data_IF_729349091765
#
_entry.id   IF_729349091765
#
_cell.length_a   1.000
_cell.length_b   1.000
_cell.length_c   1.000
_cell.angle_alpha   90.00
_cell.angle_beta   90.00
_cell.angle_gamma   90.00
#
_symmetry.space_group_name_H-M   'P 1'
#
loop_
_entity.id
_entity.type
_entity.pdbx_description
1 polymer ?
#
# COMPACT_ATOMS: atom_id res chain seq x y z
N UNK A 1 40.56 80.67 4.29
CA UNK A 1 39.63 80.03 5.70
C UNK A 1 39.43 79.21 5.05
N UNK A 2 39.70 77.73 5.88
CA UNK A 2 39.40 76.42 5.79
C UNK A 2 38.70 76.12 7.42
N UNK A 3 37.32 75.50 6.98
CA UNK A 3 36.80 74.85 8.31
C UNK A 3 37.10 73.62 8.50
N UNK A 4 37.89 73.64 9.43
CA UNK A 4 38.06 71.67 9.67
C UNK A 4 37.13 71.59 10.40
N UNK A 5 36.38 70.36 9.20
CA UNK A 5 35.38 69.88 9.30
C UNK A 5 35.22 68.94 10.41
N UNK A 6 34.93 68.76 11.77
CA UNK A 6 35.19 67.71 13.17
C UNK A 6 34.23 67.02 12.57
N UNK A 7 35.27 65.70 12.00
CA UNK A 7 34.71 64.35 12.00
C UNK A 7 34.13 63.82 12.89
N UNK A 8 33.00 63.92 13.82
CA UNK A 8 32.43 63.13 14.87
C UNK A 8 32.74 61.68 14.64
N UNK A 9 33.77 60.73 15.13
CA UNK A 9 33.65 59.24 15.69
C UNK A 9 32.41 58.77 16.03
N UNK A 10 32.05 57.77 15.54
CA UNK A 10 31.03 56.68 15.82
C UNK A 10 31.60 56.33 17.36
N UNK A 11 29.87 56.78 18.31
CA UNK A 11 30.41 55.94 19.83
C UNK A 11 30.50 54.39 19.76
N UNK A 12 31.27 53.98 20.65
CA UNK A 12 31.66 52.23 21.28
C UNK A 12 29.93 52.30 21.28
N UNK A 13 28.89 52.96 22.02
CA UNK A 13 27.48 52.55 22.27
C UNK A 13 26.77 52.22 21.09
N UNK A 14 26.97 53.08 20.15
CA UNK A 14 26.13 52.70 18.30
C UNK A 14 26.43 51.88 17.95
N UNK A 15 28.29 51.51 17.69
CA UNK A 15 28.40 50.25 16.92
C UNK A 15 28.01 49.10 17.84
N UNK A 16 28.01 48.82 19.48
CA UNK A 16 27.21 47.94 20.25
C UNK A 16 25.59 48.16 19.30
N UNK A 17 25.23 48.56 19.43
CA UNK A 17 23.50 48.57 19.16
C UNK A 17 23.46 48.67 17.52
N UNK A 18 24.52 48.74 16.47
CA UNK A 18 24.36 48.04 15.42
C UNK A 18 24.56 46.98 15.14
N UNK A 19 25.24 46.08 16.11
CA UNK A 19 25.60 44.87 15.83
C UNK A 19 24.77 43.93 16.83
N UNK A 20 24.14 44.44 17.87
CA UNK A 20 22.39 43.80 18.34
C UNK A 20 21.63 44.05 17.28
N UNK A 21 21.33 44.85 16.41
CA UNK A 21 20.62 45.00 15.65
C UNK A 21 20.87 43.77 14.47
N UNK A 22 22.21 44.30 14.07
CA UNK A 22 22.05 43.30 12.89
C UNK A 22 22.15 41.58 13.39
N UNK A 23 22.87 41.46 14.28
CA UNK A 23 22.71 39.90 15.41
C UNK A 23 21.06 39.77 14.86
N UNK A 24 20.14 40.18 15.24
CA UNK A 24 18.89 39.57 15.76
C UNK A 24 18.29 39.81 14.30
N UNK A 25 18.84 40.77 13.34
CA UNK A 25 18.23 40.72 11.98
C UNK A 25 18.82 39.47 10.87
N UNK A 26 20.40 39.24 11.42
CA UNK A 26 20.40 37.42 11.04
C UNK A 26 19.71 36.55 11.38
N UNK A 27 19.41 36.28 12.81
CA UNK A 27 18.97 35.41 13.56
C UNK A 27 17.59 35.21 12.53
N UNK A 28 16.74 36.24 12.86
CA UNK A 28 15.47 36.22 12.08
C UNK A 28 15.77 35.64 10.69
N UNK A 29 16.34 35.98 9.67
CA UNK A 29 16.46 35.26 8.71
C UNK A 29 16.68 34.18 8.28
N UNK A 30 17.59 33.35 8.83
CA UNK A 30 17.98 31.78 9.51
C UNK A 30 17.01 31.12 9.90
N UNK A 31 16.44 31.76 10.97
CA UNK A 31 15.00 30.75 11.07
C UNK A 31 13.68 30.96 10.33
N UNK A 32 13.83 31.79 9.27
CA UNK A 32 12.79 31.76 7.91
C UNK A 32 13.00 30.76 7.01
N UNK A 33 14.64 30.26 6.69
CA UNK A 33 15.17 29.83 5.52
C UNK A 33 14.28 28.15 5.71
N UNK A 34 14.37 27.74 6.75
CA UNK A 34 14.48 26.28 6.88
C UNK A 34 12.56 25.96 6.80
N UNK A 35 11.36 26.84 7.32
CA UNK A 35 10.60 26.79 7.24
C UNK A 35 10.17 27.08 5.76
N UNK A 36 10.45 27.93 4.86
CA UNK A 36 10.68 28.27 3.46
C UNK A 36 10.88 27.06 2.80
N UNK A 37 11.71 26.28 2.90
CA UNK A 37 12.35 24.85 2.13
C UNK A 37 11.35 24.09 2.51
N UNK A 38 10.83 23.62 3.67
CA UNK A 38 10.05 22.56 4.09
C UNK A 38 8.49 23.00 3.36
N UNK A 39 8.17 23.96 3.71
CA UNK A 39 6.73 24.78 2.62
C UNK A 39 7.18 24.42 1.19
N UNK A 40 8.50 25.00 0.65
CA UNK A 40 8.61 24.71 -0.85
C UNK A 40 8.74 23.22 -0.95
N UNK A 41 9.00 22.20 -0.66
CA UNK A 41 8.99 20.75 -0.84
C UNK A 41 7.52 20.68 -0.59
N UNK A 42 7.26 20.82 0.39
CA UNK A 42 5.19 20.48 0.69
C UNK A 42 4.89 21.09 -0.78
N UNK A 43 4.26 22.04 -1.01
CA UNK A 43 4.03 22.77 -2.22
C UNK A 43 4.62 22.00 -4.02
N UNK A 44 5.91 21.42 -3.61
CA UNK A 44 6.65 20.76 -5.09
C UNK A 44 6.00 19.18 -4.85
N UNK A 45 5.79 18.37 -3.89
CA UNK A 45 5.03 17.29 -2.97
C UNK A 45 3.77 17.05 -3.42
N UNK A 46 2.81 18.06 -2.89
CA UNK A 46 1.40 18.40 -3.80
C UNK A 46 0.96 18.75 -5.02
N UNK A 47 1.95 19.11 -5.80
CA UNK A 47 1.64 19.37 -6.87
C UNK A 47 2.10 18.45 -8.25
N UNK A 48 3.39 17.46 -7.45
CA UNK A 48 4.03 16.30 -8.23
C UNK A 48 3.36 14.96 -8.00
N UNK A 49 2.61 14.94 -6.72
CA UNK A 49 2.40 13.56 -6.01
C UNK A 49 1.10 13.13 -7.42
N UNK A 50 -0.29 14.24 -7.52
CA UNK A 50 -1.07 13.74 -8.35
C UNK A 50 -0.49 13.29 -9.83
N UNK A 51 0.21 14.13 -10.14
CA UNK A 51 0.68 14.03 -11.75
C UNK A 51 1.15 12.32 -11.73
N UNK A 52 2.15 11.89 -10.35
CA UNK A 52 3.04 10.67 -10.50
C UNK A 52 1.75 10.05 -10.52
N UNK A 53 0.67 9.51 -9.61
CA UNK A 53 -0.34 8.84 -9.39
C UNK A 53 -1.10 9.20 -10.82
N UNK A 54 -1.57 9.97 -11.19
CA UNK A 54 -2.50 9.62 -12.68
C UNK A 54 -1.57 9.21 -13.99
N UNK A 55 0.13 9.21 -13.78
CA UNK A 55 0.75 8.66 -15.01
C UNK A 55 0.64 7.32 -14.48
N UNK A 56 0.73 6.90 -13.52
CA UNK A 56 1.02 5.56 -13.27
C UNK A 56 -0.57 4.68 -12.98
N UNK A 57 -1.16 4.86 -13.60
CA UNK A 57 -2.95 5.33 -13.71
C UNK A 57 -3.23 4.95 -14.89
N UNK A 58 -2.72 5.86 -15.99
CA UNK A 58 -2.42 5.73 -17.33
C UNK A 58 -1.80 4.54 -17.26
N UNK A 59 -0.53 3.69 -16.90
CA UNK A 59 0.13 3.02 -17.43
C UNK A 59 -0.91 1.65 -16.85
N UNK A 60 -1.34 1.32 -16.05
CA UNK A 60 -2.09 0.59 -15.36
C UNK A 60 -3.19 0.35 -16.34
N UNK A 61 -4.25 1.24 -16.71
CA UNK A 61 -5.28 1.42 -17.85
C UNK A 61 -4.64 0.91 -19.25
N UNK A 62 -3.44 1.19 -19.77
CA UNK A 62 -2.45 0.52 -21.01
C UNK A 62 -2.83 -0.81 -20.85
N UNK A 63 -2.77 -1.15 -20.02
CA UNK A 63 -2.21 -2.73 -19.96
C UNK A 63 -3.22 -3.41 -19.53
N UNK A 64 -4.18 -2.96 -18.72
CA UNK A 64 -5.33 -3.94 -17.78
C UNK A 64 -6.55 -3.33 -17.99
N UNK A 65 -7.47 -3.84 -18.21
CA UNK A 65 -9.28 -3.68 -18.40
C UNK A 65 -9.92 -3.74 -16.91
N UNK A 66 -11.30 -3.67 -16.93
CA UNK A 66 -11.84 -4.18 -16.05
C UNK A 66 -12.17 -5.95 -15.97
N UNK A 67 -12.41 -6.18 -16.89
CA UNK A 67 -12.31 -7.75 -17.36
C UNK A 67 -11.38 -8.31 -17.58
N UNK A 68 -10.10 -8.23 -16.99
CA UNK A 68 -9.31 -8.94 -16.97
C UNK A 68 -8.84 -9.61 -15.37
N UNK A 69 -9.59 -9.29 -14.68
CA UNK A 69 -9.86 -9.28 -13.43
C UNK A 69 -11.22 -10.59 -13.04
N UNK A 70 -11.05 -11.34 -12.20
CA UNK A 70 -11.92 -12.56 -11.91
C UNK A 70 -12.64 -11.95 -10.49
N UNK A 71 -13.57 -13.19 -10.25
CA UNK A 71 -13.44 -13.44 -9.00
C UNK A 71 -12.87 -14.64 -8.14
N UNK A 72 -12.65 -14.55 -6.93
CA UNK A 72 -11.66 -15.70 -6.59
C UNK A 72 -12.69 -17.33 -6.38
N UNK A 73 -13.71 -17.31 -6.85
CA UNK A 73 -14.52 -18.51 -6.69
C UNK A 73 -14.15 -19.83 -7.68
N UNK A 74 -13.43 -19.19 -8.99
CA UNK A 74 -12.60 -20.15 -10.11
C UNK A 74 -11.37 -20.76 -9.52
N UNK A 75 -10.72 -20.23 -8.18
CA UNK A 75 -9.49 -20.65 -7.60
C UNK A 75 -9.30 -21.29 -6.58
N UNK A 76 -10.55 -21.41 -5.71
CA UNK A 76 -10.63 -22.15 -4.18
C UNK A 76 -11.80 -22.67 -4.28
N UNK A 77 -11.97 -23.91 -4.03
CA UNK A 77 -13.48 -24.89 -4.24
C UNK A 77 -14.12 -24.42 -2.43
N UNK A 78 -13.67 -23.73 -1.57
CA UNK A 78 -14.40 -23.26 -0.32
C UNK A 78 -14.65 -22.17 -0.76
N UNK A 79 -14.69 -21.10 -1.92
CA UNK A 79 -15.39 -19.84 -2.26
C UNK A 79 -16.36 -19.92 -3.44
N UNK A 80 -16.85 -21.33 -3.50
CA UNK A 80 -17.67 -21.59 -5.05
C UNK A 80 -18.81 -20.75 -4.87
N UNK A 81 -19.26 -20.45 -6.42
CA UNK A 81 -20.50 -20.22 -6.72
C UNK A 81 -21.48 -20.23 -5.65
N UNK A 82 -22.15 -21.24 -5.43
CA UNK A 82 -22.97 -21.66 -4.64
C UNK A 82 -23.04 -20.66 -3.36
N UNK A 83 -22.15 -20.53 -2.65
CA UNK A 83 -22.40 -19.93 -1.36
C UNK A 83 -23.01 -18.19 -1.17
N UNK A 84 -22.54 -17.86 -2.70
CA UNK A 84 -23.37 -16.74 -3.00
C UNK A 84 -24.87 -16.88 -3.28
N UNK A 85 -25.64 -18.35 -3.59
CA UNK A 85 -26.84 -18.13 -3.63
C UNK A 85 -27.39 -18.91 -2.24
N UNK A 86 -26.39 -19.25 -1.69
CA UNK A 86 -26.96 -19.71 -0.54
C UNK A 86 -26.94 -18.48 0.81
N UNK A 87 -28.65 -18.75 1.01
CA UNK A 87 -28.91 -18.26 1.97
C UNK A 87 -28.05 -18.90 2.90
N UNK A 88 -26.81 -18.60 3.47
CA UNK A 88 -26.10 -18.85 5.05
C UNK A 88 -27.24 -19.50 5.93
N UNK A 89 -27.46 -21.18 6.40
CA UNK A 89 -28.03 -21.43 7.19
C UNK A 89 -27.43 -20.10 8.36
N UNK A 90 -28.74 -19.53 9.90
CA UNK A 90 -28.92 -18.44 10.62
C UNK A 90 -27.50 -18.69 10.77
N UNK A 91 -26.27 -18.81 11.06
CA UNK A 91 -25.14 -18.73 11.87
C UNK A 91 -23.81 -18.43 10.75
N UNK A 92 -24.11 -18.49 9.71
CA UNK A 92 -23.11 -18.14 8.02
C UNK A 92 -22.80 -16.69 7.45
N UNK A 93 -21.63 -16.25 7.41
CA UNK A 93 -21.59 -15.11 7.38
C UNK A 93 -21.34 -14.58 5.91
N UNK A 94 -21.70 -13.91 5.05
CA UNK A 94 -21.71 -13.73 3.79
C UNK A 94 -20.51 -13.10 3.89
N UNK A 95 -19.37 -14.28 2.79
CA UNK A 95 -18.12 -13.31 2.86
C UNK A 95 -17.91 -12.61 1.62
N UNK A 96 -18.75 -12.04 0.87
CA UNK A 96 -19.27 -10.83 -0.05
C UNK A 96 -19.75 -9.86 0.51
N UNK A 97 -19.13 -8.50 0.94
CA UNK A 97 -20.07 -7.56 1.63
C UNK A 97 -20.42 -6.73 -0.03
N UNK A 98 -20.61 -6.73 -1.20
CA UNK A 98 -21.55 -6.29 -1.87
C UNK A 98 -22.24 -7.60 -3.14
N UNK A 99 -21.29 -7.37 -3.73
CA UNK A 99 -21.73 -8.66 -5.04
C UNK A 99 -20.64 -9.75 -5.10
N UNK A 100 -21.49 -11.01 -5.22
CA UNK A 100 -20.13 -12.35 -6.09
C UNK A 100 -18.71 -11.82 -6.33
N UNK A 101 -18.12 -12.54 -5.95
CA UNK A 101 -16.76 -12.54 -6.36
C UNK A 101 -15.62 -11.19 -6.03
N UNK A 102 -17.00 -10.50 -4.96
CA UNK A 102 -15.86 -9.04 -4.66
C UNK A 102 -14.77 -9.60 -4.12
N UNK A 103 -13.33 -8.56 -3.70
CA UNK A 103 -12.28 -9.26 -2.71
C UNK A 103 -11.55 -7.97 -1.99
N UNK A 104 -10.97 -7.47 -1.03
CA UNK A 104 -10.55 -7.22 -0.66
C UNK A 104 -9.10 -6.12 -1.07
N UNK A 105 -8.53 -5.50 -0.37
CA UNK A 105 -7.46 -4.77 -1.26
C UNK A 105 -6.28 -5.66 -1.13
N UNK A 106 -5.77 -6.12 -2.31
CA UNK A 106 -4.47 -6.86 -2.55
C UNK A 106 -3.71 -6.42 -3.24
N UNK A 107 -2.26 -6.55 -3.14
CA UNK A 107 -1.06 -6.04 -3.57
C UNK A 107 -0.65 -6.94 -4.74
N UNK A 108 0.01 -6.65 -5.93
CA UNK A 108 0.67 -7.08 -6.72
C UNK A 108 1.75 -8.21 -6.47
N UNK A 109 1.62 -8.94 -6.98
CA UNK A 109 3.16 -9.80 -6.73
C UNK A 109 4.52 -8.80 -6.96
N UNK A 110 5.77 -9.10 -6.14
CA UNK A 110 6.81 -8.20 -6.49
C UNK A 110 8.09 -8.97 -6.87
N UNK A 111 8.57 -8.48 -8.08
CA UNK A 111 9.45 -9.28 -8.02
C UNK A 111 10.99 -9.38 -7.41
N UNK A 112 11.56 -10.22 -6.64
CA UNK A 112 12.69 -10.22 -5.61
C UNK A 112 13.60 -9.11 -6.20
N UNK A 113 14.60 -8.27 -5.17
CA UNK A 113 15.38 -7.74 -5.44
C UNK A 113 16.59 -8.36 -5.96
N UNK A 114 16.99 -9.61 -5.48
CA UNK A 114 17.66 -10.70 -5.75
C UNK A 114 17.40 -11.67 -6.90
N UNK A 115 16.36 -11.42 -7.76
CA UNK A 115 15.72 -12.44 -8.95
C UNK A 115 17.07 -12.58 -9.39
N UNK A 116 17.13 -13.75 -9.66
CA UNK A 116 17.62 -14.29 -11.31
C UNK A 116 19.36 -14.38 -11.06
N UNK A 117 20.26 -14.23 -11.73
CA UNK A 117 21.67 -14.29 -12.05
C UNK A 117 22.80 -12.72 -12.25
N UNK A 118 23.09 -12.32 -11.58
CA UNK A 118 23.21 -10.90 -11.93
C UNK A 118 24.13 -10.60 -13.20
N UNK A 119 24.12 -11.37 -13.90
CA UNK A 119 24.77 -11.43 -15.14
C UNK A 119 23.77 -11.50 -15.91
N UNK A 120 22.39 -11.61 -15.76
CA UNK A 120 21.70 -12.42 -16.56
C UNK A 120 21.02 -10.40 -16.65
N UNK A 121 21.11 -10.17 -17.80
CA UNK A 121 20.53 -8.48 -18.41
C UNK A 121 18.55 -8.67 -17.80
N UNK A 122 18.42 -9.90 -18.38
CA UNK A 122 17.01 -10.11 -18.17
C UNK A 122 16.27 -10.28 -16.96
N UNK A 123 17.30 -11.06 -15.86
CA UNK A 123 16.79 -11.16 -14.21
C UNK A 123 17.20 -9.14 -13.65
N UNK A 124 18.23 -8.53 -13.94
CA UNK A 124 18.79 -7.77 -13.90
C UNK A 124 17.07 -6.58 -14.07
N UNK A 125 16.69 -6.79 -15.24
CA UNK A 125 15.21 -5.52 -15.67
C UNK A 125 13.97 -5.75 -14.99
N UNK A 126 14.08 -6.79 -14.50
CA UNK A 126 12.39 -7.57 -13.79
C UNK A 126 12.65 -7.03 -12.49
N UNK A 127 13.58 -7.26 -11.58
CA UNK A 127 13.94 -7.04 -10.21
C UNK A 127 12.89 -6.24 -9.82
N UNK A 128 13.02 -5.90 -9.04
CA UNK A 128 11.29 -5.07 -8.24
C UNK A 128 10.32 -4.28 -8.91
N UNK A 129 10.39 -5.82 -10.10
CA UNK A 129 9.11 -5.28 -10.98
C UNK A 129 7.51 -5.99 -10.02
N UNK A 130 6.69 -5.11 -10.42
CA UNK A 130 5.10 -5.99 -10.07
C UNK A 130 4.68 -6.81 -11.05
N UNK A 131 4.40 -7.52 -11.09
CA UNK A 131 3.81 -8.94 -12.02
C UNK A 131 1.96 -8.93 -10.78
N UNK A 132 1.25 -8.40 -11.80
CA UNK A 132 -0.82 -8.02 -11.65
C UNK A 132 -1.02 -8.93 -11.29
N UNK A 133 -0.68 -10.21 -11.98
CA UNK A 133 -1.30 -11.53 -11.67
C UNK A 133 -0.58 -12.94 -11.50
N UNK A 134 1.06 -12.22 -11.08
CA UNK A 134 1.48 -13.65 -10.50
C UNK A 134 0.93 -14.26 -9.36
N UNK A 135 1.47 -15.62 -8.98
CA UNK A 135 1.64 -16.40 -8.30
C UNK A 135 2.85 -16.77 -7.62
N UNK A 136 2.59 -17.68 -6.34
CA UNK A 136 4.09 -17.75 -5.34
C UNK A 136 4.42 -19.15 -6.49
N UNK A 137 3.82 -19.68 -8.03
CA UNK A 137 4.21 -20.76 -8.61
C UNK A 137 4.87 -20.32 -9.87
N UNK A 138 3.95 -19.23 -10.38
CA UNK A 138 4.38 -18.68 -11.59
C UNK A 138 5.88 -18.40 -12.24
N UNK A 139 6.87 -19.03 -12.77
CA UNK A 139 8.28 -18.64 -12.82
C UNK A 139 8.14 -17.70 -13.54
N UNK A 140 8.78 -16.44 -13.34
CA UNK A 140 8.77 -14.96 -14.07
C UNK A 140 10.06 -15.54 -15.33
N UNK A 141 11.10 -15.78 -15.11
CA UNK A 141 11.99 -16.69 -15.97
C UNK A 141 12.44 -17.97 -15.68
N UNK A 142 12.05 -18.97 -16.43
CA UNK A 142 12.05 -20.45 -16.19
C UNK A 142 13.47 -20.86 -15.48
N UNK A 143 12.97 -21.63 -14.12
CA UNK A 143 14.16 -22.21 -13.04
C UNK A 143 15.05 -20.80 -12.54
N UNK A 144 14.44 -19.69 -12.45
CA UNK A 144 14.91 -18.22 -11.63
C UNK A 144 13.98 -17.83 -10.61
N UNK A 145 12.82 -18.70 -10.05
CA UNK A 145 11.93 -18.31 -9.23
C UNK A 145 10.51 -17.49 -9.22
N UNK A 146 9.98 -17.21 -8.47
CA UNK A 146 8.69 -16.78 -8.39
C UNK A 146 8.88 -15.27 -8.46
N UNK A 147 7.59 -14.23 -7.78
CA UNK A 147 7.22 -13.41 -7.23
C UNK A 147 6.93 -13.66 -6.32
N UNK A 148 7.54 -12.84 -5.30
CA UNK A 148 6.61 -12.65 -3.63
C UNK A 148 5.17 -12.24 -4.15
N UNK A 149 4.19 -12.96 -3.53
CA UNK A 149 2.82 -12.70 -3.28
C UNK A 149 2.11 -12.64 -1.85
N UNK A 150 0.89 -11.78 -2.21
CA UNK A 150 -0.18 -11.74 -0.98
C UNK A 150 -1.25 -13.24 -0.73
N UNK A 151 -0.84 -14.33 -0.45
CA UNK A 151 -1.52 -15.39 -0.44
C UNK A 151 -3.01 -15.07 -0.09
N UNK A 152 -3.89 -15.67 -0.89
CA UNK A 152 -5.26 -15.33 0.14
C UNK A 152 -5.60 -16.17 1.14
N UNK A 153 -5.04 -17.35 1.44
CA UNK A 153 -5.42 -18.43 2.88
C UNK A 153 -3.33 -18.74 2.85
N UNK A 154 -3.59 -19.31 3.66
CA UNK A 154 -2.18 -19.93 4.28
C UNK A 154 -2.12 -21.37 4.18
N UNK A 155 -3.97 -21.72 3.91
CA UNK A 155 -3.77 -23.28 3.35
C UNK A 155 -3.54 -23.32 1.88
N UNK A 156 -2.25 -23.99 1.70
CA UNK A 156 -2.53 -24.87 0.45
C UNK A 156 -3.00 -25.76 0.49
N UNK A 157 -3.77 -25.41 -0.59
CA UNK A 157 -5.06 -26.82 -0.39
C UNK A 157 -4.81 -27.79 -1.85
N UNK A 158 -4.41 -29.03 -0.77
CA UNK A 158 -3.82 -30.05 -1.50
C UNK A 158 -5.41 -30.93 -1.75
N UNK A 159 -5.94 -30.70 -3.15
CA UNK A 159 -6.92 -31.45 -3.74
C UNK A 159 -6.28 -32.35 -3.61
N UNK A 160 -7.08 -33.10 -2.81
CA UNK A 160 -6.52 -35.15 -2.29
C UNK A 160 -7.78 -35.55 -3.86
N UNK A 161 -7.05 -35.99 -4.79
CA UNK A 161 -8.10 -36.80 -5.49
C UNK A 161 -8.11 -38.30 -4.95
N UNK A 162 -8.88 -39.07 -5.21
CA UNK A 162 -8.79 -40.42 -4.14
C UNK A 162 -7.42 -41.03 -4.86
N UNK A 163 -6.72 -40.81 -5.54
CA UNK A 163 -5.79 -41.38 -6.04
C UNK A 163 -4.28 -41.07 -5.35
N UNK A 164 -4.16 -40.04 -4.02
CA UNK A 164 -3.01 -39.78 -3.48
C UNK A 164 -1.96 -38.62 -3.89
N UNK A 165 -2.36 -38.43 -5.40
CA UNK A 165 -1.87 -37.32 -5.70
C UNK A 165 -2.25 -35.68 -5.72
N UNK A 166 -1.68 -34.87 -5.35
CA UNK A 166 -2.22 -33.51 -4.50
C UNK A 166 -1.74 -32.63 -5.49
N UNK A 167 -3.23 -32.34 -6.07
CA UNK A 167 -2.69 -31.23 -6.94
C UNK A 167 -2.92 -29.75 -6.43
N UNK A 168 -2.01 -29.37 -6.07
CA UNK A 168 -1.51 -27.73 -4.98
C UNK A 168 -1.82 -26.97 -6.59
N UNK A 169 -3.62 -26.24 -6.34
CA UNK A 169 -4.15 -25.31 -7.18
C UNK A 169 -3.10 -24.29 -6.80
N UNK A 170 -2.41 -23.12 -7.17
CA UNK A 170 -1.73 -21.65 -6.15
C UNK A 170 -3.11 -20.87 -6.47
N UNK A 171 -3.44 -20.57 -5.70
CA UNK A 171 -4.68 -18.98 -5.36
C UNK A 171 -3.72 -17.97 -5.87
N UNK A 172 -4.38 -17.52 -6.53
CA UNK A 172 -3.70 -16.09 -7.06
C UNK A 172 -3.76 -14.96 -6.25
N UNK A 173 -2.65 -14.31 -5.98
CA UNK A 173 -2.92 -12.84 -5.40
C UNK A 173 -3.98 -12.52 -5.63
N UNK A 174 -3.81 -11.89 -6.81
CA UNK A 174 -4.88 -11.06 -7.61
C UNK A 174 -5.63 -12.18 -8.68
N UNK A 175 -6.87 -12.08 -7.91
CA UNK A 175 -7.89 -13.13 -8.69
C UNK A 175 -8.21 -12.46 -10.51
N UNK A 176 -7.39 -13.66 -11.21
CA UNK A 176 -7.71 -12.99 -12.69
C UNK A 176 -8.66 -13.64 -13.82
N UNK A 177 -9.77 -13.33 -14.87
CA UNK A 177 -10.57 -13.64 -15.61
C UNK A 177 -10.46 -14.83 -16.14
N UNK A 178 -10.19 -16.23 -15.55
CA UNK A 178 -10.16 -17.74 -15.83
C UNK A 178 -11.08 -17.73 -17.44
N UNK A 179 -12.42 -17.36 -17.94
CA UNK A 179 -12.72 -17.37 -18.70
C UNK A 179 -11.79 -16.57 -19.90
N UNK A 180 -11.52 -15.19 -19.83
CA UNK A 180 -10.50 -14.38 -20.78
C UNK A 180 -9.30 -15.20 -20.94
N UNK A 181 -8.53 -16.26 -19.41
CA UNK A 181 -7.15 -16.42 -19.88
C UNK A 181 -7.59 -17.88 -19.15
N UNK A 182 -7.79 -18.87 -20.52
CA UNK A 182 -8.32 -20.19 -19.91
C UNK A 182 -6.78 -20.60 -19.79
N UNK A 183 -6.89 -21.76 -18.64
CA UNK A 183 -5.41 -22.82 -18.63
C UNK A 183 -6.15 -23.80 -19.50
N UNK A 184 -4.46 -23.67 -20.49
CA UNK A 184 -4.84 -24.55 -21.32
C UNK A 184 -4.09 -26.16 -21.79
N UNK A 185 -3.75 -26.54 -20.46
CA UNK A 185 -3.73 -27.70 -20.13
C UNK A 185 -4.35 -28.29 -18.69
N UNK A 186 -5.66 -29.15 -19.85
CA UNK A 186 -6.59 -30.17 -19.47
C UNK A 186 -5.45 -32.29 -19.52
N UNK A 187 -4.43 -31.99 -19.72
CA UNK A 187 -3.82 -33.18 -20.20
C UNK A 187 -2.37 -32.87 -19.25
N UNK A 188 -2.61 -33.42 -17.88
CA UNK A 188 -1.34 -33.80 -17.20
C UNK A 188 -0.44 -34.48 -18.03
N UNK A 189 0.56 -33.12 -18.42
CA UNK A 189 1.81 -34.47 -19.29
C UNK A 189 2.36 -35.45 -18.53
N UNK A 190 3.01 -36.45 -19.16
CA UNK A 190 3.64 -37.58 -18.49
C UNK A 190 4.78 -37.68 -17.37
N UNK A 191 5.14 -36.35 -17.76
CA UNK A 191 6.33 -36.04 -16.69
C UNK A 191 6.15 -35.54 -15.77
N UNK A 192 4.49 -35.54 -15.04
CA UNK A 192 4.19 -34.98 -14.05
C UNK A 192 4.12 -33.12 -13.64
N UNK A 193 4.65 -32.32 -14.49
CA UNK A 193 4.89 -31.14 -14.23
C UNK A 193 3.62 -30.32 -15.43
N UNK A 194 2.51 -29.97 -14.51
CA UNK A 194 1.81 -28.74 -15.15
C UNK A 194 2.41 -27.79 -15.85
N UNK A 195 1.92 -27.53 -17.71
CA UNK A 195 2.43 -26.60 -18.04
C UNK A 195 0.98 -25.60 -17.81
N UNK A 196 1.33 -24.87 -16.49
CA UNK A 196 0.25 -23.74 -16.71
C UNK A 196 0.60 -22.76 -17.65
N UNK A 197 0.45 -22.29 -18.44
CA UNK A 197 -0.05 -21.09 -19.34
C UNK A 197 -1.43 -20.98 -19.11
N UNK A 198 -1.94 -20.24 -18.10
CA UNK A 198 -3.01 -19.78 -17.69
C UNK A 198 -2.97 -18.30 -17.13
N UNK A 199 -2.29 -18.36 -16.28
CA UNK A 199 -1.64 -16.36 -15.74
C UNK A 199 -1.25 -15.33 -16.54
N UNK A 200 -2.29 -14.35 -16.70
CA UNK A 200 -2.04 -13.11 -17.86
C UNK A 200 -0.80 -12.61 -17.13
N UNK A 201 0.47 -12.31 -18.08
CA UNK A 201 1.48 -11.97 -17.86
C UNK A 201 1.19 -10.27 -17.81
N UNK A 202 0.95 -9.49 -16.78
CA UNK A 202 0.93 -7.73 -16.81
C UNK A 202 2.25 -7.43 -15.81
N UNK A 203 3.59 -7.22 -16.06
CA UNK A 203 4.46 -6.23 -15.46
C UNK A 203 4.63 -4.97 -15.66
N UNK A 204 4.85 -4.28 -14.08
CA UNK A 204 4.88 -3.33 -14.27
C UNK A 204 6.67 -3.03 -14.11
N UNK A 205 7.48 -2.76 -14.92
CA UNK A 205 8.42 -2.61 -14.73
C UNK A 205 9.33 -1.43 -13.19
N UNK A 206 10.40 -2.01 -12.52
CA UNK A 206 10.94 -0.47 -11.45
C UNK A 206 11.25 0.71 -12.36
N UNK A 207 11.53 0.49 -13.42
CA UNK A 207 11.69 1.87 -14.15
C UNK A 207 10.73 2.52 -14.41
N UNK A 208 9.19 1.80 -14.85
CA UNK A 208 7.85 2.63 -14.52
C UNK A 208 7.62 2.95 -13.56
N UNK A 209 7.87 2.70 -12.77
CA UNK A 209 7.23 2.65 -11.11
C UNK A 209 8.18 3.97 -10.57
N UNK A 210 9.04 4.71 -11.59
CA UNK A 210 9.60 6.32 -10.70
C UNK A 210 9.18 6.97 -12.23
N UNK A 211 9.33 8.00 -10.85
CA UNK A 211 8.63 9.52 -11.78
C UNK A 211 10.50 10.54 -12.13
N UNK A 212 10.54 11.36 -12.75
CA UNK A 212 10.07 10.25 -14.24
C UNK A 212 10.64 9.17 -14.34
N UNK A 213 9.78 8.94 -15.33
CA UNK A 213 9.79 7.34 -16.11
C UNK A 213 10.77 7.39 -16.91
N UNK A 214 11.37 6.08 -16.54
CA UNK A 214 13.14 5.63 -17.36
C UNK A 214 12.47 4.45 -18.14
N UNK A 215 13.24 4.29 -19.36
CA UNK A 215 13.09 3.61 -20.55
C UNK A 215 14.42 2.68 -20.86
N UNK A 216 15.26 3.04 -20.73
CA UNK A 216 17.03 2.30 -20.77
C UNK A 216 16.56 1.63 -20.27
N UNK A 217 18.18 1.05 -20.29
CA UNK A 217 18.75 -0.81 -19.64
C UNK A 217 18.51 -0.31 -18.39
N UNK A 218 18.24 -1.61 -17.48
CA UNK A 218 18.12 -1.69 -16.21
C UNK A 218 19.43 -1.28 -15.26
N UNK A 219 20.61 -1.65 -15.74
CA UNK A 219 21.82 -1.02 -15.16
C UNK A 219 22.24 0.50 -15.01
N UNK A 220 21.76 0.94 -15.92
CA UNK A 220 21.72 2.46 -16.20
C UNK A 220 20.67 3.30 -15.59
N UNK A 221 20.10 2.64 -14.45
CA UNK A 221 18.35 3.46 -14.50
C UNK A 221 18.65 4.63 -13.58
N UNK A 222 18.43 5.86 -13.86
CA UNK A 222 18.95 7.12 -12.96
C UNK A 222 18.10 6.78 -11.61
N UNK A 223 18.33 7.96 -10.31
CA UNK A 223 17.98 7.87 -9.25
C UNK A 223 16.71 9.00 -9.55
N UNK A 224 15.34 8.41 -9.26
CA UNK A 224 14.33 9.41 -9.20
C UNK A 224 13.89 9.43 -8.07
N UNK A 225 13.60 10.89 -7.72
CA UNK A 225 13.03 11.25 -7.07
C UNK A 225 11.80 10.87 -6.16
N UNK A 226 10.58 10.31 -6.95
CA UNK A 226 9.25 9.91 -6.65
C UNK A 226 9.27 8.78 -7.36
N UNK A 227 8.31 7.19 -6.48
CA UNK A 227 7.91 6.24 -6.84
C UNK A 227 6.57 6.07 -6.46
N UNK A 228 6.16 4.98 -7.30
CA UNK A 228 4.78 4.51 -7.31
C UNK A 228 4.78 3.32 -6.88
N UNK A 229 3.47 2.91 -5.82
CA UNK A 229 3.10 1.27 -5.85
C UNK A 229 1.52 1.25 -5.50
N UNK A 230 0.95 0.18 -5.99
CA UNK A 230 -0.43 0.09 -6.02
C UNK A 230 -0.84 -1.25 -5.89
N UNK A 231 -2.03 -1.01 -5.19
CA UNK A 231 -2.71 -2.30 -4.66
C UNK A 231 -4.37 -2.56 -5.43
N UNK A 232 -4.98 -3.62 -5.90
CA UNK A 232 -6.02 -3.83 -6.17
C UNK A 232 -7.48 -4.17 -5.49
N UNK A 233 -8.88 -3.88 -5.49
CA UNK A 233 -9.66 -4.16 -4.86
C UNK A 233 -11.21 -4.81 -5.67
N UNK A 234 -11.64 -5.34 -5.82
CA UNK A 234 -13.09 -5.64 -6.57
C UNK A 234 -14.36 -5.20 -5.79
N UNK A 235 -15.00 -4.29 -5.90
CA UNK A 235 -16.10 -3.84 -5.20
C UNK A 235 -17.29 -3.53 -5.90
N UNK A 236 -18.61 -4.25 -5.81
CA UNK A 236 -19.89 -4.24 -6.17
C UNK A 236 -19.36 -4.70 -7.84
N UNK A 237 -18.25 -5.22 -8.11
CA UNK A 237 -18.24 -5.72 -9.37
C UNK A 237 -17.45 -4.97 -10.36
N UNK A 238 -16.59 -3.48 -9.27
CA UNK A 238 -15.63 -3.17 -9.74
C UNK A 238 -14.23 -3.52 -9.79
N UNK A 239 -13.59 -3.05 -10.25
CA UNK A 239 -12.09 -3.29 -9.95
C UNK A 239 -11.67 -1.77 -9.56
N UNK A 240 -11.76 -1.68 -8.20
CA UNK A 240 -10.47 -0.08 -7.78
C UNK A 240 -9.43 -0.25 -7.75
N UNK A 241 -8.31 0.81 -7.95
CA UNK A 241 -6.90 0.97 -7.73
C UNK A 241 -6.65 1.79 -6.56
N UNK A 242 -6.15 1.53 -5.19
CA UNK A 242 -5.45 2.24 -4.77
C UNK A 242 -3.97 2.77 -5.56
N UNK A 243 -3.30 4.04 -5.30
CA UNK A 243 -2.29 4.17 -5.20
C UNK A 243 -1.59 5.18 -4.63
N UNK A 244 0.19 4.62 -3.93
CA UNK A 244 0.38 5.59 -3.36
C UNK A 244 1.75 6.06 -3.77
N UNK A 245 1.93 7.43 -3.66
CA UNK A 245 3.07 8.34 -3.89
C UNK A 245 4.25 8.60 -3.23
N UNK A 246 5.46 8.22 -3.23
CA UNK A 246 6.10 8.02 -2.28
C UNK A 246 7.57 8.75 -2.84
N UNK A 247 8.63 9.54 -1.71
CA UNK A 247 9.72 9.90 -1.80
C UNK A 247 10.35 8.89 -1.52
N UNK A 248 11.60 8.66 -2.17
CA UNK A 248 12.48 8.01 -1.68
C UNK A 248 14.56 8.49 -0.63
N UNK A 249 14.55 8.92 0.03
CA UNK A 249 15.71 9.69 0.82
C UNK A 249 16.46 8.27 0.98
N UNK A 250 17.59 8.27 0.21
CA UNK A 250 18.69 7.41 0.26
C UNK A 250 19.90 7.87 0.71
N UNK A 251 20.10 7.68 2.21
CA UNK A 251 21.46 8.28 3.07
C UNK A 251 23.01 7.85 2.15
N UNK A 252 22.87 6.52 1.69
CA UNK A 252 24.18 5.85 1.23
C UNK A 252 24.33 6.20 -0.40
N UNK A 253 23.40 6.77 -1.05
CA UNK A 253 23.59 7.65 -2.62
C UNK A 253 23.53 6.31 -3.93
N UNK A 254 23.30 4.97 -2.75
CA UNK A 254 23.85 4.23 -4.17
C UNK A 254 22.75 3.83 -4.87
N UNK A 255 22.99 3.89 -6.39
CA UNK A 255 21.96 3.63 -7.43
C UNK A 255 20.74 3.72 -7.26
N UNK A 256 19.83 3.13 -8.57
CA UNK A 256 18.07 3.44 -8.58
C UNK A 256 17.67 2.79 -7.70
N UNK A 257 16.17 3.46 -6.71
CA UNK A 257 15.71 2.32 -5.64
C UNK A 257 15.27 1.39 -6.66
N UNK A 258 15.06 0.37 -5.82
CA UNK A 258 14.23 -0.87 -5.67
C UNK A 258 13.84 -1.31 -4.33
N UNK A 259 12.46 -1.61 -4.01
CA UNK A 259 11.84 -2.41 -2.65
C UNK A 259 13.05 -3.29 -2.52
N UNK A 260 13.28 -3.32 -1.12
CA UNK A 260 14.18 -4.35 -0.51
C UNK A 260 12.86 -5.75 -0.39
N UNK A 261 13.06 -6.88 -0.84
CA UNK A 261 12.94 -8.09 -0.18
C UNK A 261 12.80 -8.66 0.13
N UNK A 262 14.59 -8.63 0.88
CA UNK A 262 15.46 -10.06 1.72
C UNK A 262 14.61 -10.28 2.81
N UNK A 263 13.70 -10.09 3.63
CA UNK A 263 13.08 -9.37 4.67
C UNK A 263 11.61 -10.45 4.79
N UNK A 264 11.33 -10.48 3.75
CA UNK A 264 10.09 -10.76 3.48
C UNK A 264 9.46 -11.36 2.73
N UNK A 265 8.75 -12.69 2.91
CA UNK A 265 7.80 -13.79 1.94
C UNK A 265 6.88 -13.09 0.99
N UNK A 266 6.41 -12.26 1.54
CA UNK A 266 5.16 -11.17 0.85
C UNK A 266 5.38 -9.85 0.54
N UNK A 267 4.12 -9.29 -0.95
CA UNK A 267 4.81 -7.89 -0.87
C UNK A 267 4.71 -7.05 0.91
N UNK A 268 5.07 -6.28 0.96
CA UNK A 268 4.90 -5.42 2.26
C UNK A 268 4.97 -3.65 2.11
N UNK A 269 5.01 -3.36 0.67
CA UNK A 269 4.62 -2.37 0.52
C UNK A 269 3.47 -2.31 -0.35
N UNK A 270 2.31 -1.01 -0.31
CA UNK A 270 2.13 -0.59 1.08
C UNK A 270 1.78 -1.65 2.08
N UNK A 271 2.04 -0.90 3.75
CA UNK A 271 2.14 -1.66 4.77
C UNK A 271 0.54 -1.72 5.03
N UNK A 272 0.18 -3.23 5.24
CA UNK A 272 -1.10 -3.32 6.19
C UNK A 272 -1.33 -3.10 7.31
N UNK A 273 -1.83 -3.02 8.22
CA UNK A 273 -2.17 -2.87 9.88
C UNK A 273 -3.58 -3.48 10.11
N UNK A 274 -3.95 -4.23 10.71
CA UNK A 274 -5.24 -4.80 11.17
C UNK A 274 -5.34 -3.88 12.21
N UNK A 275 -6.30 -2.91 12.53
CA UNK A 275 -6.76 -1.82 13.76
C UNK A 275 -7.15 -2.88 14.52
N UNK A 276 -7.80 -4.22 14.80
CA UNK A 276 -8.27 -4.94 15.53
C UNK A 276 -7.55 -5.20 16.59
N UNK A 277 -6.02 -6.29 15.54
CA UNK A 277 -5.67 -6.80 16.71
C UNK A 277 -3.86 -5.98 16.45
N UNK A 278 -3.45 -5.35 16.07
CA UNK A 278 -2.08 -4.56 15.92
C UNK A 278 -2.41 -3.05 16.31
N UNK A 279 -3.40 -2.46 16.98
CA UNK A 279 -3.25 -1.00 17.22
C UNK A 279 -4.61 -1.21 18.52
N UNK A 280 -3.80 -0.25 19.15
CA UNK A 280 -4.46 0.20 20.71
C UNK A 280 -5.47 0.79 20.81
N UNK A 281 -5.78 1.56 18.80
CA UNK A 281 -7.17 2.32 18.45
C UNK A 281 -8.30 1.29 18.72
N UNK A 282 -8.02 0.16 18.01
CA UNK A 282 -9.26 -0.73 18.04
C UNK A 282 -9.68 -0.19 16.06
N UNK A 283 -10.32 -0.88 16.03
CA UNK A 283 -11.00 -0.78 14.65
C UNK A 283 -12.29 0.89 14.08
N UNK A 284 -11.77 1.58 13.46
CA UNK A 284 -12.27 3.14 13.61
C UNK A 284 -13.74 3.12 13.21
N UNK A 285 -14.58 3.71 14.24
CA UNK A 285 -15.50 4.02 14.20
C UNK A 285 -16.72 5.23 13.28
N UNK A 286 -17.42 5.40 12.27
CA UNK A 286 -17.48 6.73 12.33
C UNK A 286 -18.77 7.14 12.85
N UNK A 287 -19.79 6.60 13.26
CA UNK A 287 -20.29 7.18 14.55
C UNK A 287 -20.56 7.68 15.18
N UNK A 288 -18.95 7.64 15.75
CA UNK A 288 -18.26 8.36 16.87
C UNK A 288 -18.02 9.53 16.74
N UNK A 289 -18.53 10.37 15.10
CA UNK A 289 -18.31 11.30 14.80
C UNK A 289 -17.23 12.08 14.66
N UNK A 290 -16.22 11.64 15.03
CA UNK A 290 -14.50 11.82 15.56
C UNK A 290 -13.59 11.68 14.58
N UNK A 291 -12.72 12.69 13.62
CA UNK A 291 -11.84 12.85 12.87
C UNK A 291 -10.48 12.30 14.13
N UNK A 292 -10.79 12.03 15.34
CA UNK A 292 -9.49 11.86 16.53
C UNK A 292 -9.61 10.27 17.06
N UNK A 293 -8.48 9.82 16.45
CA UNK A 293 -8.33 8.31 16.79
C UNK A 293 -8.18 8.29 18.12
N UNK A 294 -9.24 7.95 19.61
CA UNK A 294 -8.58 7.54 20.71
C UNK A 294 -7.94 5.85 20.62
N UNK A 295 -6.81 6.46 21.87
CA UNK A 295 -6.33 4.82 21.91
C UNK A 295 -5.02 5.18 20.66
N UNK A 296 -4.65 5.58 19.51
CA UNK A 296 -3.89 6.01 19.42
C UNK A 296 -2.14 6.28 19.80
N UNK A 297 -2.42 6.97 21.06
CA UNK A 297 -1.75 7.42 22.07
C UNK A 297 -0.82 6.06 23.27
N UNK A 298 -1.48 5.45 22.76
CA UNK A 298 -0.86 3.58 23.29
C UNK A 298 -0.10 2.82 22.43
N UNK A 299 0.03 3.16 21.14
CA UNK A 299 0.99 2.75 20.16
C UNK A 299 2.55 3.07 20.26
N UNK A 300 3.58 2.37 19.57
CA UNK A 300 4.63 3.29 19.50
C UNK A 300 5.11 3.52 18.03
N UNK A 301 4.55 5.32 17.67
CA UNK A 301 4.76 5.49 16.74
C UNK A 301 6.37 5.39 15.38
N UNK A 302 6.89 4.77 16.43
CA UNK A 302 8.72 4.33 16.06
C UNK A 302 8.90 2.75 15.60
N UNK A 303 7.84 2.03 16.20
CA UNK A 303 7.84 0.23 15.22
C UNK A 303 7.22 0.74 14.35
N UNK A 304 6.99 0.10 12.67
CA UNK A 304 7.22 0.00 11.81
C UNK A 304 5.46 -0.11 11.50
N UNK A 305 5.09 -0.71 11.98
CA UNK A 305 3.33 -1.29 12.01
C UNK A 305 2.82 0.44 12.40
N UNK A 306 3.11 0.99 13.14
CA UNK A 306 2.37 1.97 13.73
C UNK A 306 2.92 3.40 13.16
N UNK A 307 3.52 3.31 12.32
CA UNK A 307 3.96 4.71 11.68
C UNK A 307 2.98 5.39 10.51
N UNK A 308 1.56 4.63 10.49
CA UNK A 308 0.62 5.12 9.89
C UNK A 308 0.06 6.80 11.06
N UNK A 309 0.62 6.72 11.76
CA UNK A 309 0.38 7.70 13.15
C UNK A 309 1.32 9.31 12.39
N UNK A 310 2.18 8.77 11.63
CA UNK A 310 3.39 10.43 11.65
C UNK A 310 2.34 11.38 11.04
N UNK A 311 2.69 12.57 11.79
CA UNK A 311 2.07 13.87 10.62
C UNK A 311 2.35 13.93 9.34
N UNK A 312 1.16 14.19 8.16
CA UNK A 312 1.24 13.98 6.56
C UNK A 312 1.12 12.81 6.20
N UNK A 313 1.04 11.72 6.86
CA UNK A 313 0.69 10.06 6.37
C UNK A 313 -0.31 10.39 5.91
N UNK A 314 -0.05 9.75 4.69
CA UNK A 314 -1.61 8.89 3.29
C UNK A 314 -1.49 7.34 3.99
N UNK A 315 -3.20 7.38 3.93
CA UNK A 315 -4.07 6.00 4.71
C UNK A 315 -5.12 6.00 3.38
N UNK A 316 -5.13 5.09 3.20
CA UNK A 316 -5.99 4.10 2.05
C UNK A 316 -6.86 2.83 3.69
N UNK A 317 -8.36 3.05 3.95
CA UNK A 317 -8.77 2.19 4.47
C UNK A 317 -9.29 1.27 3.33
N UNK A 318 -10.32 0.14 4.58
CA UNK A 318 -10.94 -1.06 3.67
C UNK A 318 -11.76 -0.71 2.81
N UNK A 319 -12.50 0.63 3.07
CA UNK A 319 -13.58 0.71 1.85
C UNK A 319 -12.90 2.01 0.98
N UNK A 320 -11.73 1.46 1.03
CA UNK A 320 -11.24 2.96 -0.41
C UNK A 320 -11.22 4.24 -0.59
N UNK A 321 -11.69 4.56 1.12
CA UNK A 321 -11.66 5.91 1.58
C UNK A 321 -10.05 6.39 1.58
N UNK A 322 -9.43 7.94 1.15
CA UNK A 322 -8.29 8.07 1.91
C UNK A 322 -8.17 9.33 2.92
N UNK A 323 -7.61 9.16 3.35
CA UNK A 323 -7.07 10.01 4.62
C UNK A 323 -5.67 10.43 4.90
N UNK A 324 -5.82 11.78 5.26
CA UNK A 324 -4.40 12.36 5.63
C UNK A 324 -4.30 12.78 7.43
N UNK A 325 -3.09 11.92 8.43
CA UNK A 325 -2.90 12.66 9.29
C UNK A 325 -2.60 13.91 9.47
N UNK A 326 -3.47 14.52 10.35
CA UNK A 326 -3.34 16.13 10.60
C UNK A 326 -2.59 16.22 11.41
N UNK A 327 -2.91 15.73 12.64
CA UNK A 327 -1.78 16.18 13.68
C UNK A 327 -1.60 14.65 13.56
N UNK A 328 -0.61 13.97 14.17
CA UNK A 328 0.12 12.94 14.29
C UNK A 328 1.06 12.66 15.25
N UNK A 329 1.59 11.69 15.53
CA UNK A 329 2.84 11.14 16.44
C UNK A 329 4.29 10.75 15.97
N UNK A 330 4.82 11.22 16.76
CA UNK A 330 6.18 11.29 16.27
C UNK A 330 7.32 10.42 17.50
N UNK A 331 6.95 10.49 18.56
CA UNK A 331 7.31 10.08 19.84
C UNK A 331 6.56 8.72 20.23
N UNK A 332 6.94 8.24 20.73
CA UNK A 332 5.99 6.96 21.82
C UNK A 332 5.70 7.83 22.99
N UNK A 333 6.08 9.16 23.77
CA UNK A 333 5.69 9.78 24.98
C UNK A 333 4.42 11.15 24.06
N UNK A 334 4.05 11.34 22.84
CA UNK A 334 3.34 11.84 22.43
C UNK A 334 1.88 11.24 23.52
N UNK A 335 0.95 12.10 23.99
CA UNK A 335 -0.65 11.49 24.49
C UNK A 335 -0.87 12.47 23.51
N UNK A 336 -1.22 13.00 22.25
CA UNK A 336 -1.72 14.02 21.82
C UNK A 336 -2.66 12.46 20.75
N UNK A 337 -3.74 12.05 20.96
CA UNK A 337 -4.17 11.22 19.68
C UNK A 337 -4.41 11.22 18.62
N UNK A 338 -3.80 10.58 17.31
CA UNK A 338 -3.78 10.86 15.89
C UNK A 338 -5.83 11.57 15.30
N UNK A 339 -5.20 12.49 14.88
CA UNK A 339 -6.22 13.47 14.29
C UNK A 339 -6.24 13.03 12.42
N UNK A 340 -6.85 12.62 11.98
CA UNK A 340 -7.18 12.48 10.83
C UNK A 340 -7.72 14.21 10.22
N UNK A 341 -7.80 14.18 8.70
CA UNK A 341 -8.48 15.43 7.82
C UNK A 341 -9.71 15.19 7.72
N UNK A 342 -10.57 13.92 7.88
CA UNK A 342 -12.02 13.98 7.75
C UNK A 342 -11.88 12.54 8.56
N UNK A 343 -13.31 12.30 9.27
CA UNK A 343 -13.40 11.32 9.69
C UNK A 343 -13.71 10.16 8.79
N UNK A 344 -13.35 9.02 9.18
CA UNK A 344 -13.31 7.77 8.41
C UNK A 344 -15.13 7.54 7.84
N UNK A 345 -15.16 7.40 6.69
CA UNK A 345 -16.72 7.49 5.89
C UNK A 345 -17.12 5.69 6.27
N UNK A 346 -18.20 6.03 6.63
CA UNK A 346 -18.82 4.20 6.51
C UNK A 346 -19.48 4.12 5.13
N UNK A 347 -18.85 3.01 4.76
CA UNK A 347 -19.94 2.32 3.54
C UNK A 347 -21.02 1.94 4.09
N UNK A 348 -22.46 2.19 3.90
CA UNK A 348 -23.55 1.72 4.43
C UNK A 348 -23.67 0.08 4.15
N UNK A 349 -22.95 -1.04 4.52
CA UNK A 349 -23.31 -2.20 4.99
C UNK A 349 -24.81 -2.70 4.98
N UNK A 350 -24.71 -3.67 3.60
CA UNK A 350 -26.38 -4.33 3.49
C UNK A 350 -27.03 -4.99 4.79
N UNK A 351 -27.72 -3.84 5.19
CA UNK A 351 -28.66 -4.68 6.55
C UNK A 351 -29.98 -4.79 5.83
N UNK A 352 -29.64 -6.21 5.34
CA UNK A 352 -30.37 -7.13 5.23
C UNK A 352 -30.99 -7.72 6.74
N UNK A 353 -32.20 -7.45 7.22
CA UNK A 353 -32.72 -7.78 8.12
C UNK A 353 -32.81 -9.09 7.88
N UNK A 354 -31.76 -10.14 8.65
CA UNK A 354 -32.26 -11.39 9.25
C UNK A 354 -32.98 -11.23 10.06
N UNK A 355 -33.68 -12.04 10.09
CA UNK A 355 -34.79 -11.44 11.45
C UNK A 355 -34.50 -12.67 13.08
N UNK A 356 -33.07 -12.27 12.69
CA UNK A 356 -32.44 -12.85 14.09
C UNK A 356 -31.50 -11.29 14.58
N UNK A 357 -31.63 -10.06 13.99
CA UNK A 357 -30.95 -8.84 14.33
C UNK A 357 -29.43 -9.09 14.09
N UNK A 358 -28.84 -10.07 13.07
CA UNK A 358 -27.04 -10.11 12.64
C UNK A 358 -27.40 -9.18 11.40
N UNK A 359 -26.72 -8.24 11.52
CA UNK A 359 -25.98 -7.04 10.71
C UNK A 359 -25.16 -7.82 9.93
N UNK A 360 -24.89 -7.52 8.27
CA UNK A 360 -23.99 -7.97 7.59
C UNK A 360 -22.84 -6.84 7.28
N UNK A 361 -22.06 -7.93 8.23
CA UNK A 361 -20.43 -7.09 8.82
C UNK A 361 -19.21 -7.26 7.83
N UNK A 362 -18.51 -5.80 7.64
CA UNK A 362 -17.16 -6.13 7.44
C UNK A 362 -15.98 -6.34 8.14
N UNK A 363 -16.26 -7.78 7.94
CA UNK A 363 -15.26 -8.81 9.01
C UNK A 363 -14.05 -8.74 8.27
N UNK A 364 -12.95 -8.57 8.84
CA UNK A 364 -11.75 -8.65 8.95
C UNK A 364 -11.52 -10.53 8.26
N UNK A 365 -12.40 -11.02 7.31
CA UNK A 365 -12.44 -12.52 6.75
C UNK A 365 -11.08 -13.23 6.67
N UNK A 366 -10.18 -12.63 6.34
CA UNK A 366 -8.41 -13.70 6.15
C UNK A 366 -8.25 -13.61 7.19
N UNK A 367 -8.55 -13.65 8.70
CA UNK A 367 -7.52 -13.73 9.59
C UNK A 367 -7.43 -15.26 9.91
N UNK A 368 -6.75 -15.94 9.75
CA UNK A 368 -6.72 -17.35 10.07
C UNK A 368 -6.85 -18.11 10.88
N UNK A 369 -6.58 -17.24 12.23
CA UNK A 369 -6.69 -17.51 13.40
C UNK A 369 -8.39 -16.73 14.15
N UNK A 370 -9.30 -16.62 12.95
CA UNK A 370 -10.59 -15.65 13.47
C UNK A 370 -11.34 -17.15 13.25
N UNK A 371 -11.92 -17.88 14.77
CA UNK A 371 -12.57 -18.84 14.88
C UNK A 371 -14.22 -17.57 14.89
N UNK A 372 -14.77 -17.50 13.59
CA UNK A 372 -16.04 -16.84 13.43
C UNK A 372 -17.17 -17.36 14.45
N UNK A 373 -17.21 -18.45 14.94
CA UNK A 373 -18.27 -19.58 15.45
C UNK A 373 -18.54 -18.91 17.11
N UNK A 374 -17.27 -18.11 17.87
CA UNK A 374 -17.23 -17.95 19.04
C UNK A 374 -17.40 -16.27 19.40
N UNK A 375 -17.07 -15.30 19.10
CA UNK A 375 -17.29 -13.99 19.15
C UNK A 375 -17.81 -13.47 17.88
N UNK A 376 -18.96 -13.01 17.94
CA UNK A 376 -19.38 -12.37 16.51
C UNK A 376 -19.10 -11.03 16.95
N UNK A 377 -17.67 -10.66 16.42
CA UNK A 377 -17.94 -9.21 16.21
C UNK A 377 -18.39 -8.22 15.02
N UNK A 378 -19.85 -8.38 15.57
CA UNK A 378 -21.09 -7.34 14.55
C UNK A 378 -20.55 -5.34 14.69
N UNK A 379 -19.97 -5.29 13.96
CA UNK A 379 -19.71 -3.44 13.97
C UNK A 379 -19.74 -3.34 12.80
N UNK A 380 -20.81 -2.63 12.08
CA UNK A 380 -21.82 -2.32 10.69
C UNK A 380 -20.27 -1.01 11.00
N UNK A 381 -19.90 -0.45 10.08
CA UNK A 381 -19.59 0.65 9.94
C UNK A 381 -17.89 1.03 10.48
N UNK A 382 -17.24 -0.32 10.83
CA UNK A 382 -15.77 -0.10 11.33
C UNK A 382 -14.73 -0.38 10.20
N UNK A 383 -13.94 0.61 10.05
CA UNK A 383 -12.96 0.54 9.40
C UNK A 383 -11.67 -0.59 10.63
N UNK A 384 -11.52 -2.04 9.78
CA UNK A 384 -10.84 -3.09 10.53
C UNK A 384 -9.23 -2.89 9.86
N UNK A 385 -9.35 -2.49 8.66
CA UNK A 385 -7.87 -2.69 7.94
C UNK A 385 -7.32 -1.06 7.54
N UNK A 386 -6.28 -0.81 7.53
CA UNK A 386 -5.83 0.49 6.68
C UNK A 386 -4.43 -0.19 6.13
N UNK A 387 -4.04 0.78 5.09
CA UNK A 387 -2.83 0.47 4.17
C UNK A 387 -2.28 2.10 4.12
N UNK A 388 -0.77 2.36 4.26
CA UNK A 388 0.30 3.37 4.22
C UNK A 388 1.59 3.02 3.54
N UNK A 389 2.19 3.98 3.52
CA UNK A 389 3.52 3.79 3.48
C UNK A 389 4.19 3.90 4.60
N UNK A 390 5.16 2.93 5.26
CA UNK A 390 6.21 2.98 6.17
C UNK A 390 6.84 4.73 5.93
N UNK A 391 7.85 5.37 7.26
CA UNK A 391 8.50 5.98 6.61
C UNK A 391 10.06 5.39 6.45
N UNK A 392 10.31 4.28 6.76
CA UNK A 392 11.39 3.43 6.89
C UNK A 392 11.05 2.16 5.97
N UNK A 393 12.44 2.09 4.89
CA UNK A 393 12.08 0.36 4.54
C UNK A 393 13.44 -0.45 5.36
N UNK A 394 13.23 -1.98 4.93
CA UNK A 394 14.57 -2.68 5.82
C UNK A 394 15.67 -2.37 5.58
N UNK A 395 15.93 -1.59 4.52
CA UNK A 395 17.67 -1.28 4.87
C UNK A 395 18.03 0.06 4.97
N UNK A 396 16.90 0.67 5.53
CA UNK A 396 16.48 1.70 6.73
C UNK A 396 16.73 3.73 5.65
N UNK A 397 15.93 3.28 4.24
CA UNK A 397 16.04 4.38 3.45
C UNK A 397 14.94 4.96 3.87
N UNK A 398 14.81 5.95 3.83
CA UNK A 398 13.33 7.27 4.26
C UNK A 398 12.43 7.37 3.70
N UNK A 399 11.20 6.84 3.84
CA UNK A 399 10.36 6.96 2.64
C UNK A 399 9.42 8.21 3.42
N UNK A 400 8.85 8.75 2.02
CA UNK A 400 7.97 10.18 2.60
C UNK A 400 6.90 10.06 1.61
N UNK A 401 5.74 9.27 2.38
CA UNK A 401 4.84 9.75 1.80
C UNK A 401 4.14 11.00 0.98
N UNK A 402 3.60 11.02 -0.32
CA UNK A 402 3.54 12.37 -1.38
C UNK A 402 1.55 12.41 -1.18
N UNK A 403 1.32 11.47 -1.72
CA UNK A 403 0.19 11.83 -2.02
C UNK A 403 -0.47 9.97 -2.39
N UNK A 404 -1.54 9.63 -1.93
CA UNK A 404 -2.30 8.53 -2.37
C UNK A 404 -4.02 8.97 -2.70
N UNK A 405 -4.64 8.14 -4.03
CA UNK A 405 -5.77 8.11 -4.47
C UNK A 405 -6.08 6.85 -4.72
N UNK A 406 -7.67 6.46 -4.74
CA UNK A 406 -8.10 5.70 -5.09
C UNK A 406 -9.10 6.27 -6.47
N UNK A 407 -9.30 5.48 -7.56
CA UNK A 407 -9.62 5.15 -8.66
C UNK A 407 -10.08 3.69 -9.31
N UNK A 408 -11.18 3.57 -9.66
CA UNK A 408 -11.37 2.79 -10.60
C UNK A 408 -10.37 2.78 -11.70
N UNK A 409 -10.26 1.59 -12.18
CA UNK A 409 -10.05 0.72 -13.07
C UNK A 409 -10.63 1.60 -14.36
#
# INVERSE_FOLDING_TARGET
MMHAKNQRGFSLIELLLAIFILGIGIISIATLFPAGISQQQKTTDDVIGPIVARNAMTILRSRLSQNDFGGAEPFEEDWAPYLCQLSLSQNGINPWPTVCGDWMWRRPGIVPDNYGTDGDQTSLSIRGAIDIFGTPNTEIIAGQGSPFTEDWTDRTFVKGDLSGDSLIVPVPGIPYNRAKYPSYDTDIPSDGVSNEPGTPLVRIFASERQYPMWDGVAENRPKAKYYWDCMFRRYEGRILVAIFVYRVIDPSQTGAYSVDTRQYSTPNLPLRVNLFSESSTGSWNAGQGADLLVGSELDDPLEQQHQWQYPGQWIVDQNGNVHTVQNGRRRANDTEPVRLTSPPSELQVFLQETSFGSSAINVNWWDPGFNAQQNGIQYDGVVTDIWFMPTSDSKGRKLIPVYAMVEAL
#
